data_IF_181476331574
#
_entry.id   IF_181476331574
#
_cell.length_a   1.000
_cell.length_b   1.000
_cell.length_c   1.000
_cell.angle_alpha   90.00
_cell.angle_beta   90.00
_cell.angle_gamma   90.00
#
_symmetry.space_group_name_H-M   'P 1'
#
loop_
_entity.id
_entity.type
_entity.pdbx_description
1 polymer ?
2 non-polymer ?
3 water ?
#
# COMPACT_ATOMS: atom_id res chain seq x y z
N UNK A 4 -24.42 -4.36 20.66
CA UNK A 4 -25.43 -3.51 19.98
C UNK A 4 -25.76 -4.03 18.57
N UNK A 5 -26.79 -3.45 17.96
CA UNK A 5 -27.29 -3.92 16.68
C UNK A 5 -26.39 -3.53 15.52
N UNK A 6 -25.71 -2.39 15.65
CA UNK A 6 -24.77 -1.94 14.63
C UNK A 6 -23.49 -1.57 15.34
N UNK A 7 -22.37 -2.12 14.87
CA UNK A 7 -21.10 -1.76 15.45
C UNK A 7 -20.00 -1.62 14.39
N UNK A 8 -18.85 -1.16 14.85
CA UNK A 8 -17.68 -0.93 14.01
C UNK A 8 -16.49 -1.24 14.91
N UNK A 9 -15.59 -2.10 14.45
CA UNK A 9 -14.42 -2.50 15.24
C UNK A 9 -13.36 -3.11 14.34
N UNK A 10 -12.17 -3.30 14.90
CA UNK A 10 -11.14 -4.08 14.26
C UNK A 10 -11.55 -5.54 14.32
N UNK A 11 -11.19 -6.28 13.28
CA UNK A 11 -11.40 -7.73 13.25
C UNK A 11 -10.43 -8.43 14.19
N UNK A 12 -10.82 -9.61 14.64
CA UNK A 12 -9.99 -10.44 15.51
C UNK A 12 -10.25 -11.90 15.21
N UNK A 13 -9.73 -12.81 16.08
CA UNK A 13 -9.76 -14.26 15.87
C UNK A 13 -11.05 -14.81 15.24
N UNK A 14 -12.16 -14.69 15.95
CA UNK A 14 -13.43 -15.26 15.53
C UNK A 14 -14.06 -14.69 14.28
N UNK A 15 -13.45 -13.66 13.70
CA UNK A 15 -14.04 -12.96 12.56
C UNK A 15 -13.72 -13.59 11.21
N UNK A 16 -12.85 -14.60 11.20
CA UNK A 16 -12.38 -15.14 9.95
C UNK A 16 -13.47 -15.68 9.02
N UNK A 17 -14.41 -16.53 9.53
CA UNK A 17 -15.49 -17.00 8.64
C UNK A 17 -16.26 -15.85 7.97
N UNK A 18 -16.62 -14.84 8.75
CA UNK A 18 -17.37 -13.68 8.24
C UNK A 18 -16.60 -12.87 7.21
N UNK A 19 -15.32 -12.67 7.45
CA UNK A 19 -14.43 -11.98 6.52
C UNK A 19 -14.30 -12.75 5.22
N UNK A 20 -14.16 -14.06 5.31
CA UNK A 20 -14.06 -14.87 4.09
C UNK A 20 -15.33 -14.74 3.23
N UNK A 21 -16.50 -14.71 3.87
CA UNK A 21 -17.74 -14.50 3.14
C UNK A 21 -17.76 -13.16 2.40
N UNK A 22 -17.27 -12.12 3.05
CA UNK A 22 -17.17 -10.81 2.39
C UNK A 22 -16.22 -10.84 1.20
N UNK A 23 -15.07 -11.50 1.37
CA UNK A 23 -14.09 -11.54 0.28
C UNK A 23 -14.56 -12.41 -0.88
N UNK A 24 -15.45 -13.35 -0.61
CA UNK A 24 -16.12 -14.11 -1.66
C UNK A 24 -17.09 -13.24 -2.45
N UNK A 25 -17.75 -12.30 -1.77
CA UNK A 25 -18.58 -11.27 -2.43
C UNK A 25 -17.73 -10.37 -3.32
N UNK A 26 -16.60 -9.91 -2.76
CA UNK A 26 -15.68 -9.06 -3.48
C UNK A 26 -15.26 -9.69 -4.81
N UNK A 27 -14.78 -10.94 -4.74
CA UNK A 27 -14.25 -11.64 -5.90
C UNK A 27 -14.98 -12.99 -6.08
N UNK A 28 -16.15 -12.98 -6.74
CA UNK A 28 -16.94 -14.22 -6.86
C UNK A 28 -16.25 -15.40 -7.57
N UNK A 29 -15.20 -15.13 -8.35
CA UNK A 29 -14.48 -16.21 -9.03
C UNK A 29 -13.29 -16.77 -8.20
N UNK A 30 -13.01 -16.15 -7.06
CA UNK A 30 -11.96 -16.65 -6.18
C UNK A 30 -12.38 -17.98 -5.57
N UNK A 31 -11.40 -18.86 -5.29
CA UNK A 31 -11.71 -20.11 -4.60
C UNK A 31 -12.21 -19.80 -3.18
N UNK A 32 -13.08 -20.66 -2.68
CA UNK A 32 -13.67 -20.42 -1.36
C UNK A 32 -12.78 -21.07 -0.31
N UNK A 33 -11.84 -20.27 0.21
CA UNK A 33 -10.92 -20.72 1.25
C UNK A 33 -11.70 -21.07 2.50
N UNK A 34 -11.35 -22.18 3.15
CA UNK A 34 -11.94 -22.51 4.44
C UNK A 34 -11.23 -21.69 5.53
N UNK A 35 -11.88 -21.62 6.69
CA UNK A 35 -11.28 -20.98 7.85
C UNK A 35 -9.91 -21.63 8.15
N UNK A 36 -9.84 -22.95 7.97
CA UNK A 36 -8.57 -23.66 8.22
C UNK A 36 -7.48 -23.25 7.23
N UNK A 37 -7.82 -23.22 5.95
CA UNK A 37 -6.87 -22.80 4.88
C UNK A 37 -6.39 -21.38 5.06
N UNK A 38 -7.27 -20.54 5.62
CA UNK A 38 -6.98 -19.12 5.74
C UNK A 38 -6.33 -18.73 7.05
N UNK A 39 -6.23 -19.67 7.99
CA UNK A 39 -5.84 -19.36 9.37
C UNK A 39 -4.43 -18.78 9.53
N UNK A 40 -3.48 -19.37 8.81
CA UNK A 40 -2.07 -18.96 8.90
C UNK A 40 -1.88 -17.52 8.41
N UNK A 41 -2.42 -17.20 7.23
CA UNK A 41 -2.33 -15.82 6.72
C UNK A 41 -3.11 -14.84 7.59
N UNK A 42 -4.31 -15.24 8.05
CA UNK A 42 -5.07 -14.35 8.95
C UNK A 42 -4.26 -13.99 10.21
N UNK A 43 -3.61 -15.00 10.80
CA UNK A 43 -2.77 -14.77 11.98
C UNK A 43 -1.61 -13.82 11.69
N UNK A 44 -0.99 -13.98 10.51
CA UNK A 44 0.08 -13.09 10.06
C UNK A 44 -0.43 -11.65 9.90
N UNK A 45 -1.66 -11.53 9.41
CA UNK A 45 -2.29 -10.21 9.26
C UNK A 45 -2.54 -9.55 10.60
N UNK A 46 -3.05 -10.33 11.55
CA UNK A 46 -3.34 -9.83 12.89
C UNK A 46 -2.05 -9.41 13.60
N UNK A 47 -0.94 -10.06 13.24
CA UNK A 47 0.38 -9.79 13.81
C UNK A 47 1.14 -8.66 13.10
N UNK A 48 0.66 -8.27 11.91
CA UNK A 48 1.41 -7.34 11.07
C UNK A 48 1.36 -5.90 11.61
N UNK A 49 2.52 -5.34 11.97
CA UNK A 49 2.56 -3.97 12.43
C UNK A 49 1.93 -3.01 11.43
N UNK A 50 1.02 -2.18 11.92
CA UNK A 50 0.38 -1.14 11.12
C UNK A 50 -0.76 -1.59 10.21
N UNK A 51 -1.10 -2.87 10.25
CA UNK A 51 -2.24 -3.39 9.48
C UNK A 51 -3.44 -3.61 10.42
N UNK A 52 -4.60 -3.08 10.03
CA UNK A 52 -5.83 -3.34 10.76
C UNK A 52 -6.93 -3.63 9.76
N UNK A 53 -7.65 -4.73 9.97
CA UNK A 53 -8.84 -5.04 9.18
C UNK A 53 -10.01 -4.51 10.01
N UNK A 54 -10.80 -3.59 9.43
CA UNK A 54 -11.98 -3.07 10.12
C UNK A 54 -13.23 -3.72 9.56
N UNK A 55 -14.22 -3.98 10.43
CA UNK A 55 -15.53 -4.49 10.01
C UNK A 55 -16.66 -3.62 10.56
N UNK A 56 -17.71 -3.42 9.77
CA UNK A 56 -18.98 -2.94 10.30
C UNK A 56 -19.82 -4.18 10.49
N UNK A 57 -20.53 -4.24 11.61
CA UNK A 57 -21.31 -5.43 11.91
C UNK A 57 -22.76 -5.02 12.09
N UNK A 58 -23.65 -5.93 11.71
CA UNK A 58 -25.09 -5.75 11.89
C UNK A 58 -25.59 -7.02 12.60
N UNK A 59 -26.16 -6.87 13.81
CA UNK A 59 -26.52 -8.03 14.64
C UNK A 59 -25.34 -9.00 14.78
N UNK A 60 -24.14 -8.42 14.89
CA UNK A 60 -22.90 -9.22 15.03
C UNK A 60 -22.29 -9.76 13.76
N UNK A 61 -23.01 -9.71 12.64
CA UNK A 61 -22.48 -10.20 11.35
C UNK A 61 -21.68 -9.11 10.64
N UNK A 62 -20.43 -9.42 10.24
CA UNK A 62 -19.72 -8.47 9.38
C UNK A 62 -20.48 -8.21 8.07
N UNK A 63 -20.74 -6.94 7.78
CA UNK A 63 -21.48 -6.55 6.58
C UNK A 63 -20.68 -5.61 5.67
N UNK A 64 -19.55 -5.10 6.18
CA UNK A 64 -18.60 -4.36 5.35
C UNK A 64 -17.22 -4.48 5.95
N UNK A 65 -16.20 -4.26 5.13
CA UNK A 65 -14.83 -4.32 5.63
C UNK A 65 -13.93 -3.42 4.80
N UNK A 66 -12.84 -2.98 5.41
CA UNK A 66 -11.75 -2.29 4.73
C UNK A 66 -10.49 -2.58 5.54
N UNK A 67 -9.37 -2.72 4.84
CA UNK A 67 -8.10 -2.98 5.51
C UNK A 67 -7.22 -1.74 5.42
N UNK A 68 -6.69 -1.31 6.55
CA UNK A 68 -5.81 -0.16 6.63
C UNK A 68 -4.38 -0.65 6.75
N UNK A 69 -3.49 -0.06 5.94
CA UNK A 69 -2.06 -0.38 6.01
C UNK A 69 -1.32 0.90 6.30
N UNK A 70 -0.76 1.01 7.49
CA UNK A 70 0.02 2.20 7.87
C UNK A 70 1.50 1.85 7.74
N UNK A 71 2.24 2.73 7.06
CA UNK A 71 3.61 2.41 6.62
C UNK A 71 4.59 3.45 7.18
N UNK A 72 5.68 2.99 7.84
CA UNK A 72 6.69 3.94 8.31
C UNK A 72 7.44 4.55 7.12
N UNK A 73 7.87 5.80 7.28
CA UNK A 73 8.32 6.65 6.16
C UNK A 73 9.22 7.81 6.61
N UNK A 74 10.25 8.10 5.83
CA UNK A 74 11.20 9.19 6.13
C UNK A 74 10.93 10.52 5.41
N UNK A 75 10.11 10.49 4.37
CA UNK A 75 9.75 11.70 3.66
C UNK A 75 8.71 12.49 4.46
N UNK A 76 8.48 13.73 4.02
CA UNK A 76 7.47 14.64 4.61
C UNK A 76 7.56 14.68 6.14
N UNK A 77 8.74 15.04 6.63
CA UNK A 77 9.03 15.12 8.07
C UNK A 77 8.92 13.77 8.80
N UNK A 78 9.28 12.70 8.08
CA UNK A 78 9.26 11.33 8.57
C UNK A 78 7.87 10.88 9.04
N UNK A 79 6.84 11.33 8.34
CA UNK A 79 5.46 10.99 8.69
C UNK A 79 5.00 9.78 7.90
N UNK A 80 4.26 8.86 8.55
CA UNK A 80 3.85 7.65 7.85
C UNK A 80 2.81 7.97 6.76
N UNK A 81 2.57 7.02 5.87
CA UNK A 81 1.47 7.15 4.94
C UNK A 81 0.67 5.86 5.00
N UNK A 82 -0.49 5.85 4.37
CA UNK A 82 -1.34 4.67 4.49
C UNK A 82 -1.98 4.32 3.17
N UNK A 83 -2.31 3.04 3.01
CA UNK A 83 -3.19 2.58 1.94
C UNK A 83 -4.44 1.97 2.55
N UNK A 84 -5.51 2.00 1.78
CA UNK A 84 -6.72 1.24 2.15
C UNK A 84 -7.01 0.21 1.07
N UNK A 85 -7.23 -1.04 1.49
CA UNK A 85 -7.40 -2.14 0.55
C UNK A 85 -8.57 -3.04 0.91
N UNK A 86 -8.96 -3.86 -0.07
CA UNK A 86 -10.01 -4.88 0.08
C UNK A 86 -11.27 -4.36 0.75
N UNK A 87 -11.81 -3.30 0.16
CA UNK A 87 -13.06 -2.74 0.64
C UNK A 87 -14.22 -3.51 0.01
N UNK A 88 -15.14 -3.99 0.86
CA UNK A 88 -16.30 -4.68 0.33
C UNK A 88 -17.55 -4.39 1.12
N UNK A 89 -18.64 -4.27 0.38
CA UNK A 89 -19.97 -4.12 0.90
C UNK A 89 -20.85 -5.13 0.16
N UNK A 90 -22.12 -5.17 0.55
CA UNK A 90 -23.02 -6.18 0.02
C UNK A 90 -24.06 -5.59 -0.91
N UNK A 91 -24.36 -6.32 -2.01
CA UNK A 91 -25.55 -6.03 -2.87
C UNK A 91 -26.57 -5.44 -1.90
N UNK A 92 -26.76 -6.06 -0.72
CA UNK A 92 -28.03 -6.64 -0.29
C UNK A 92 -28.14 -5.60 0.86
N UNK A 93 -27.04 -4.86 1.04
CA UNK A 93 -26.98 -3.67 1.92
C UNK A 93 -26.56 -2.37 1.19
N UNK A 94 -26.77 -2.33 -0.12
CA UNK A 94 -26.49 -1.17 -0.95
C UNK A 94 -27.24 0.04 -0.43
N UNK A 95 -26.50 1.13 -0.27
CA UNK A 95 -27.07 2.38 0.13
C UNK A 95 -27.45 2.44 1.59
N UNK A 96 -26.88 1.56 2.42
CA UNK A 96 -27.13 1.66 3.86
C UNK A 96 -25.98 2.36 4.60
N UNK A 97 -24.85 2.54 3.92
CA UNK A 97 -23.78 3.33 4.51
C UNK A 97 -22.65 2.57 5.20
N UNK A 98 -22.76 1.24 5.27
CA UNK A 98 -21.77 0.46 6.03
C UNK A 98 -20.37 0.57 5.41
N UNK A 99 -20.30 0.54 4.09
CA UNK A 99 -19.00 0.79 3.40
C UNK A 99 -18.40 2.15 3.74
N UNK A 100 -19.22 3.20 3.66
CA UNK A 100 -18.75 4.54 4.00
C UNK A 100 -18.25 4.58 5.45
N UNK A 101 -18.98 3.93 6.35
CA UNK A 101 -18.58 3.93 7.77
C UNK A 101 -17.19 3.33 7.94
N UNK A 102 -16.97 2.16 7.33
CA UNK A 102 -15.72 1.47 7.52
C UNK A 102 -14.52 2.17 6.82
N UNK A 103 -14.76 2.71 5.63
CA UNK A 103 -13.68 3.40 4.91
C UNK A 103 -13.33 4.69 5.63
N UNK A 104 -14.35 5.46 6.01
CA UNK A 104 -14.12 6.72 6.72
C UNK A 104 -13.40 6.47 8.07
N UNK A 105 -13.75 5.38 8.75
CA UNK A 105 -13.09 5.02 10.01
C UNK A 105 -11.61 4.72 9.78
N UNK A 106 -11.32 3.98 8.72
CA UNK A 106 -9.94 3.67 8.36
C UNK A 106 -9.14 4.94 8.04
N UNK A 107 -9.75 5.88 7.30
CA UNK A 107 -9.12 7.18 7.02
C UNK A 107 -8.81 7.90 8.34
N UNK A 108 -9.82 7.95 9.20
CA UNK A 108 -9.68 8.68 10.45
C UNK A 108 -8.61 8.06 11.33
N UNK A 109 -8.53 6.74 11.31
CA UNK A 109 -7.53 6.00 12.08
C UNK A 109 -6.11 6.28 11.60
N UNK A 110 -5.96 6.34 10.28
CA UNK A 110 -4.68 6.69 9.67
C UNK A 110 -4.24 8.11 10.06
N UNK A 111 -5.15 9.07 9.93
CA UNK A 111 -4.83 10.44 10.30
C UNK A 111 -4.52 10.59 11.80
N UNK A 112 -5.23 9.83 12.63
CA UNK A 112 -4.93 9.80 14.08
C UNK A 112 -3.53 9.26 14.37
N UNK A 113 -3.01 8.44 13.47
CA UNK A 113 -1.67 7.86 13.57
C UNK A 113 -0.60 8.76 12.92
N UNK A 114 -1.02 9.96 12.56
CA UNK A 114 -0.21 11.03 11.95
C UNK A 114 0.21 10.75 10.50
N UNK A 115 -0.58 9.95 9.79
CA UNK A 115 -0.31 9.76 8.35
C UNK A 115 -0.58 11.06 7.60
N UNK A 116 0.34 11.45 6.70
CA UNK A 116 0.12 12.68 5.93
C UNK A 116 -0.83 12.49 4.75
N UNK A 117 -0.96 11.25 4.28
CA UNK A 117 -1.87 10.94 3.20
C UNK A 117 -2.39 9.51 3.34
N UNK A 118 -3.56 9.27 2.76
CA UNK A 118 -4.10 7.93 2.65
C UNK A 118 -4.41 7.69 1.18
N UNK A 119 -3.97 6.56 0.64
CA UNK A 119 -4.14 6.26 -0.79
C UNK A 119 -5.00 5.02 -1.01
N UNK A 120 -5.62 4.94 -2.18
CA UNK A 120 -6.43 3.80 -2.52
C UNK A 120 -6.43 3.64 -4.03
N UNK A 121 -6.31 2.40 -4.49
CA UNK A 121 -6.37 2.07 -5.91
C UNK A 121 -7.53 1.14 -6.17
N UNK A 122 -8.35 1.48 -7.15
CA UNK A 122 -9.46 0.61 -7.49
C UNK A 122 -9.45 0.26 -8.98
N UNK A 123 -9.86 -0.95 -9.30
CA UNK A 123 -9.78 -1.42 -10.68
C UNK A 123 -11.19 -1.48 -11.19
N UNK A 124 -12.10 -1.00 -10.37
CA UNK A 124 -13.52 -1.03 -10.71
C UNK A 124 -13.84 -0.08 -11.85
N UNK A 125 -14.54 -0.65 -12.84
CA UNK A 125 -15.09 -0.02 -14.04
C UNK A 125 -16.26 0.91 -13.71
N UNK A 126 -16.87 0.69 -12.54
CA UNK A 126 -18.15 1.29 -12.17
C UNK A 126 -17.94 2.69 -11.63
N UNK A 127 -18.50 3.70 -12.33
CA UNK A 127 -18.47 5.06 -11.82
C UNK A 127 -19.09 5.19 -10.43
N UNK A 128 -20.00 4.29 -10.08
CA UNK A 128 -20.66 4.40 -8.78
C UNK A 128 -19.63 4.12 -7.69
N UNK A 129 -18.70 3.22 -7.99
CA UNK A 129 -17.60 2.92 -7.03
C UNK A 129 -16.69 4.14 -6.84
N UNK A 130 -16.36 4.82 -7.94
CA UNK A 130 -15.55 6.02 -7.85
C UNK A 130 -16.25 7.10 -7.05
N UNK A 131 -17.55 7.31 -7.31
CA UNK A 131 -18.33 8.31 -6.57
C UNK A 131 -18.35 7.96 -5.08
N UNK A 132 -18.44 6.66 -4.80
CA UNK A 132 -18.45 6.19 -3.42
C UNK A 132 -17.17 6.62 -2.73
N UNK A 133 -16.02 6.41 -3.38
CA UNK A 133 -14.76 6.82 -2.74
C UNK A 133 -14.68 8.33 -2.54
N UNK A 134 -15.19 9.11 -3.49
CA UNK A 134 -15.23 10.56 -3.33
C UNK A 134 -16.09 10.95 -2.12
N UNK A 135 -17.17 10.23 -1.90
CA UNK A 135 -18.06 10.48 -0.77
C UNK A 135 -17.41 10.15 0.57
N UNK A 136 -16.33 9.38 0.54
CA UNK A 136 -15.54 9.05 1.74
C UNK A 136 -14.47 10.11 2.01
N UNK A 137 -14.34 11.07 1.10
CA UNK A 137 -13.34 12.14 1.26
C UNK A 137 -12.14 12.02 0.34
N UNK A 138 -12.04 10.90 -0.38
CA UNK A 138 -10.94 10.75 -1.37
C UNK A 138 -11.10 11.69 -2.55
N UNK A 139 -9.97 12.13 -3.11
CA UNK A 139 -9.97 12.87 -4.35
C UNK A 139 -9.28 12.02 -5.41
N UNK A 140 -9.84 12.00 -6.62
CA UNK A 140 -9.23 11.24 -7.72
C UNK A 140 -8.15 12.11 -8.38
N UNK A 141 -7.02 12.23 -7.70
CA UNK A 141 -5.94 13.09 -8.18
C UNK A 141 -4.59 12.39 -8.30
N UNK A 142 -4.63 11.07 -8.32
CA UNK A 142 -3.43 10.26 -8.55
C UNK A 142 -3.71 9.19 -9.60
N UNK A 143 -2.66 8.74 -10.27
CA UNK A 143 -2.80 7.78 -11.36
C UNK A 143 -2.22 6.43 -10.95
N UNK A 144 -3.03 5.38 -11.08
CA UNK A 144 -2.62 4.05 -10.61
C UNK A 144 -1.98 3.21 -11.68
N UNK A 145 -0.98 2.42 -11.28
CA UNK A 145 -0.27 1.52 -12.16
C UNK A 145 -0.17 0.16 -11.51
N UNK A 146 -0.19 -0.88 -12.34
CA UNK A 146 -0.19 -2.24 -11.83
C UNK A 146 0.48 -3.20 -12.80
N UNK A 147 1.20 -4.17 -12.25
CA UNK A 147 1.72 -5.27 -13.04
C UNK A 147 1.28 -6.54 -12.30
N UNK A 148 0.85 -7.53 -13.08
CA UNK A 148 0.33 -8.77 -12.49
C UNK A 148 1.09 -9.97 -13.00
N UNK A 149 1.01 -11.08 -12.27
CA UNK A 149 1.55 -12.35 -12.76
C UNK A 149 0.53 -13.46 -12.49
N UNK A 150 0.58 -14.54 -13.26
CA UNK A 150 -0.29 -15.70 -13.05
C UNK A 150 -0.14 -16.28 -11.64
N UNK B 6 27.63 -2.50 -10.96
CA UNK B 6 26.57 -1.72 -10.27
C UNK B 6 25.61 -2.65 -9.54
N UNK B 7 25.51 -2.48 -8.23
CA UNK B 7 24.87 -3.48 -7.38
C UNK B 7 23.55 -3.02 -6.78
N UNK B 8 22.66 -3.99 -6.63
CA UNK B 8 21.35 -3.78 -6.02
C UNK B 8 21.34 -4.52 -4.71
N UNK B 9 20.92 -3.84 -3.65
CA UNK B 9 20.77 -4.48 -2.34
C UNK B 9 19.72 -3.80 -1.48
N UNK B 10 19.29 -4.50 -0.43
CA UNK B 10 18.45 -3.90 0.61
C UNK B 10 19.27 -2.89 1.40
N UNK B 11 18.62 -1.81 1.82
CA UNK B 11 19.24 -0.82 2.69
C UNK B 11 19.58 -1.40 4.06
N UNK B 12 20.59 -0.82 4.70
CA UNK B 12 20.98 -1.20 6.05
C UNK B 12 21.31 0.03 6.85
N UNK B 13 21.61 -0.14 8.16
CA UNK B 13 21.90 0.96 9.08
C UNK B 13 22.77 2.10 8.52
N UNK B 14 23.82 1.75 7.77
CA UNK B 14 24.76 2.77 7.28
C UNK B 14 24.23 3.69 6.19
N UNK B 15 23.12 3.28 5.57
CA UNK B 15 22.58 3.93 4.37
C UNK B 15 21.74 5.19 4.60
N UNK B 16 21.52 5.54 5.87
CA UNK B 16 20.66 6.67 6.22
C UNK B 16 21.04 8.02 5.58
N UNK B 17 22.31 8.43 5.63
CA UNK B 17 22.62 9.70 4.96
C UNK B 17 22.33 9.65 3.45
N UNK B 18 22.70 8.55 2.79
CA UNK B 18 22.49 8.41 1.35
C UNK B 18 21.01 8.40 0.98
N UNK B 19 20.22 7.71 1.79
CA UNK B 19 18.76 7.68 1.62
C UNK B 19 18.14 9.04 1.86
N UNK B 20 18.60 9.74 2.89
CA UNK B 20 18.15 11.10 3.13
C UNK B 20 18.46 12.05 1.97
N UNK B 21 19.64 11.90 1.37
CA UNK B 21 19.99 12.70 0.19
C UNK B 21 19.03 12.41 -0.96
N UNK B 22 18.80 11.14 -1.24
CA UNK B 22 17.85 10.71 -2.27
C UNK B 22 16.44 11.23 -2.00
N UNK B 23 15.98 11.11 -0.76
CA UNK B 23 14.64 11.59 -0.42
C UNK B 23 14.53 13.11 -0.50
N UNK B 24 15.65 13.80 -0.26
CA UNK B 24 15.71 15.24 -0.46
C UNK B 24 15.62 15.63 -1.95
N UNK B 25 16.18 14.79 -2.82
CA UNK B 25 16.07 14.99 -4.26
C UNK B 25 14.61 14.81 -4.70
N UNK B 26 13.99 13.75 -4.17
CA UNK B 26 12.60 13.43 -4.48
C UNK B 26 11.64 14.54 -4.07
N UNK B 27 11.82 15.05 -2.87
CA UNK B 27 10.97 16.14 -2.36
C UNK B 27 11.82 17.32 -1.90
N UNK B 28 12.21 18.20 -2.83
CA UNK B 28 13.08 19.35 -2.50
C UNK B 28 12.49 20.28 -1.44
N UNK B 29 11.17 20.27 -1.27
CA UNK B 29 10.50 21.11 -0.28
C UNK B 29 10.53 20.55 1.14
N UNK B 30 10.80 19.25 1.29
CA UNK B 30 10.82 18.60 2.61
C UNK B 30 11.88 19.14 3.57
N UNK B 31 11.48 19.34 4.85
CA UNK B 31 12.43 19.77 5.89
C UNK B 31 13.55 18.74 6.09
N UNK B 32 14.76 19.23 6.29
CA UNK B 32 15.96 18.38 6.44
C UNK B 32 15.88 17.47 7.66
N UNK B 33 16.53 16.31 7.58
CA UNK B 33 16.64 15.40 8.72
C UNK B 33 18.05 14.86 8.92
N UNK B 34 18.52 14.91 10.18
CA UNK B 34 19.60 14.05 10.68
C UNK B 34 18.87 12.71 10.95
N UNK B 35 19.48 11.59 11.40
CA UNK B 35 20.65 11.41 12.29
C UNK B 35 20.81 12.27 13.58
N UNK B 36 19.89 12.16 14.58
CA UNK B 36 18.47 11.80 14.45
C UNK B 36 17.85 12.81 15.44
N UNK B 37 16.59 13.23 15.30
CA UNK B 37 15.57 12.82 14.30
C UNK B 37 15.03 11.37 14.53
N UNK B 38 14.53 10.56 13.57
CA UNK B 38 14.87 10.34 12.13
C UNK B 38 15.64 9.02 11.98
N UNK B 39 16.57 8.76 12.89
CA UNK B 39 17.15 7.43 13.04
C UNK B 39 16.11 6.48 13.62
N UNK B 40 15.18 7.03 14.40
CA UNK B 40 14.08 6.28 14.98
C UNK B 40 13.13 5.71 13.92
N UNK B 41 12.76 6.53 12.96
CA UNK B 41 11.86 6.06 11.89
C UNK B 41 12.60 5.08 10.98
N UNK B 42 13.84 5.42 10.62
CA UNK B 42 14.65 4.52 9.79
C UNK B 42 14.77 3.17 10.47
N UNK B 43 15.03 3.17 11.77
CA UNK B 43 15.00 1.95 12.57
C UNK B 43 13.66 1.21 12.47
N UNK B 44 12.55 1.93 12.53
CA UNK B 44 11.22 1.32 12.39
C UNK B 44 11.00 0.66 11.02
N UNK B 45 11.49 1.30 9.97
CA UNK B 45 11.33 0.78 8.60
C UNK B 45 12.13 -0.49 8.39
N UNK B 46 13.39 -0.45 8.83
CA UNK B 46 14.23 -1.64 8.78
C UNK B 46 13.60 -2.79 9.56
N UNK B 47 12.92 -2.45 10.65
CA UNK B 47 12.22 -3.43 11.49
C UNK B 47 10.86 -3.86 10.95
N UNK B 48 10.28 -3.07 10.04
CA UNK B 48 8.96 -3.38 9.47
C UNK B 48 8.91 -4.63 8.60
N UNK B 49 8.12 -5.64 9.02
CA UNK B 49 7.94 -6.87 8.24
C UNK B 49 7.32 -6.63 6.85
N UNK B 50 7.88 -7.28 5.83
CA UNK B 50 7.45 -7.16 4.42
C UNK B 50 7.95 -5.95 3.64
N UNK B 51 8.61 -5.03 4.34
CA UNK B 51 9.13 -3.79 3.74
C UNK B 51 10.61 -3.91 3.42
N UNK B 52 10.99 -3.55 2.20
CA UNK B 52 12.42 -3.49 1.84
C UNK B 52 12.70 -2.18 1.14
N UNK B 53 13.71 -1.46 1.59
CA UNK B 53 14.19 -0.29 0.86
C UNK B 53 15.32 -0.79 -0.02
N UNK B 54 15.12 -0.79 -1.33
CA UNK B 54 16.18 -1.21 -2.25
C UNK B 54 17.01 -0.01 -2.66
N UNK B 55 18.31 -0.21 -2.77
CA UNK B 55 19.18 0.83 -3.31
C UNK B 55 20.05 0.25 -4.42
N UNK B 56 20.29 1.06 -5.45
CA UNK B 56 21.33 0.74 -6.41
C UNK B 56 22.51 1.57 -5.95
N UNK B 57 23.68 0.94 -5.86
CA UNK B 57 24.89 1.65 -5.45
C UNK B 57 25.88 1.71 -6.60
N UNK B 58 26.61 2.82 -6.65
CA UNK B 58 27.64 3.03 -7.63
C UNK B 58 28.89 3.29 -6.82
N UNK B 59 29.83 2.36 -6.90
CA UNK B 59 31.05 2.41 -6.08
C UNK B 59 30.74 2.76 -4.61
N UNK B 60 29.76 2.04 -4.03
CA UNK B 60 29.40 2.21 -2.62
C UNK B 60 28.26 3.16 -2.32
N UNK B 61 28.09 4.19 -3.14
CA UNK B 61 27.12 5.26 -2.88
C UNK B 61 25.72 4.93 -3.42
N UNK B 62 24.67 5.05 -2.58
CA UNK B 62 23.31 4.87 -3.09
C UNK B 62 22.97 5.96 -4.09
N UNK B 63 22.63 5.57 -5.31
CA UNK B 63 22.31 6.52 -6.37
C UNK B 63 20.86 6.44 -6.83
N UNK B 64 20.14 5.42 -6.36
CA UNK B 64 18.75 5.22 -6.72
C UNK B 64 18.09 4.36 -5.66
N UNK B 65 16.78 4.50 -5.52
CA UNK B 65 16.07 3.74 -4.49
C UNK B 65 14.63 3.49 -4.92
N UNK B 66 14.06 2.41 -4.42
CA UNK B 66 12.62 2.18 -4.49
C UNK B 66 12.26 1.35 -3.25
N UNK B 67 11.11 1.60 -2.65
CA UNK B 67 10.68 0.82 -1.48
C UNK B 67 9.60 -0.18 -1.88
N UNK B 68 9.79 -1.44 -1.49
CA UNK B 68 8.81 -2.48 -1.76
C UNK B 68 8.05 -2.80 -0.48
N UNK B 69 6.72 -2.84 -0.59
CA UNK B 69 5.87 -3.29 0.54
C UNK B 69 5.10 -4.54 0.11
N UNK B 70 5.41 -5.67 0.75
CA UNK B 70 4.69 -6.91 0.47
C UNK B 70 3.69 -7.08 1.59
N UNK B 71 2.43 -7.30 1.23
CA UNK B 71 1.32 -7.27 2.18
C UNK B 71 0.60 -8.62 2.24
N UNK B 72 0.41 -9.17 3.46
CA UNK B 72 -0.34 -10.42 3.57
C UNK B 72 -1.81 -10.16 3.27
N UNK B 73 -2.49 -11.18 2.75
CA UNK B 73 -3.76 -10.98 2.11
C UNK B 73 -4.56 -12.27 1.99
N UNK B 74 -5.88 -12.17 2.11
CA UNK B 74 -6.76 -13.34 2.04
C UNK B 74 -7.48 -13.55 0.73
N UNK B 75 -7.58 -12.52 -0.10
CA UNK B 75 -8.22 -12.68 -1.40
C UNK B 75 -7.28 -13.41 -2.35
N UNK B 76 -7.79 -13.78 -3.52
CA UNK B 76 -7.00 -14.45 -4.56
C UNK B 76 -6.23 -15.64 -3.99
N UNK B 77 -6.96 -16.52 -3.29
CA UNK B 77 -6.37 -17.73 -2.71
C UNK B 77 -5.30 -17.42 -1.66
N UNK B 78 -5.49 -16.30 -0.95
CA UNK B 78 -4.56 -15.80 0.05
C UNK B 78 -3.14 -15.52 -0.47
N UNK B 79 -3.04 -15.09 -1.72
CA UNK B 79 -1.75 -14.63 -2.27
C UNK B 79 -1.48 -13.20 -1.85
N UNK B 80 -0.21 -12.89 -1.53
CA UNK B 80 0.09 -11.52 -1.14
C UNK B 80 0.07 -10.58 -2.34
N UNK B 81 0.05 -9.28 -2.06
CA UNK B 81 0.20 -8.27 -3.10
C UNK B 81 1.24 -7.26 -2.62
N UNK B 82 1.66 -6.38 -3.51
CA UNK B 82 2.73 -5.45 -3.14
C UNK B 82 2.47 -4.04 -3.63
N UNK B 83 3.06 -3.07 -2.95
CA UNK B 83 3.12 -1.67 -3.42
C UNK B 83 4.57 -1.28 -3.59
N UNK B 84 4.83 -0.34 -4.50
CA UNK B 84 6.16 0.26 -4.62
C UNK B 84 6.00 1.74 -4.34
N UNK B 85 6.90 2.28 -3.52
CA UNK B 85 6.85 3.66 -3.13
C UNK B 85 8.22 4.33 -3.16
N UNK B 86 8.21 5.66 -3.17
CA UNK B 86 9.41 6.49 -3.01
C UNK B 86 10.55 6.12 -3.94
N UNK B 87 10.25 6.20 -5.24
CA UNK B 87 11.20 5.88 -6.28
C UNK B 87 11.92 7.15 -6.70
N UNK B 88 13.23 7.15 -6.58
CA UNK B 88 14.03 8.31 -7.02
C UNK B 88 15.44 7.90 -7.38
N UNK B 89 16.00 8.60 -8.37
CA UNK B 89 17.40 8.48 -8.79
C UNK B 89 18.06 9.86 -8.68
N UNK B 90 19.31 9.94 -8.22
CA UNK B 90 20.05 11.21 -8.22
C UNK B 90 20.08 11.83 -9.63
N UNK B 91 19.89 13.15 -9.72
CA UNK B 91 19.76 13.82 -11.02
C UNK B 91 20.91 13.47 -11.98
N UNK B 92 22.14 13.55 -11.48
CA UNK B 92 23.32 13.37 -12.33
C UNK B 92 23.43 11.97 -12.90
N UNK B 93 22.65 11.03 -12.36
CA UNK B 93 22.72 9.65 -12.76
C UNK B 93 21.51 9.18 -13.57
N UNK B 94 20.55 10.07 -13.83
CA UNK B 94 19.33 9.66 -14.57
C UNK B 94 19.60 9.35 -16.05
N UNK B 95 18.84 8.41 -16.61
CA UNK B 95 19.03 8.04 -18.02
C UNK B 95 20.09 6.97 -18.22
N UNK B 96 20.56 6.40 -17.12
CA UNK B 96 21.54 5.32 -17.15
C UNK B 96 20.90 3.97 -16.80
N UNK B 97 19.59 3.98 -16.57
CA UNK B 97 18.87 2.74 -16.28
C UNK B 97 18.82 2.35 -14.82
N UNK B 98 19.42 3.17 -13.94
CA UNK B 98 19.44 2.86 -12.49
C UNK B 98 18.04 2.74 -11.91
N UNK B 99 17.19 3.73 -12.22
CA UNK B 99 15.81 3.74 -11.71
C UNK B 99 15.01 2.56 -12.23
N UNK B 100 15.11 2.29 -13.54
CA UNK B 100 14.43 1.16 -14.14
C UNK B 100 14.91 -0.14 -13.49
N UNK B 101 16.21 -0.24 -13.27
CA UNK B 101 16.80 -1.45 -12.66
C UNK B 101 16.29 -1.70 -11.22
N UNK B 102 16.25 -0.66 -10.41
CA UNK B 102 15.77 -0.80 -9.02
C UNK B 102 14.27 -1.13 -8.97
N UNK B 103 13.48 -0.47 -9.82
CA UNK B 103 12.03 -0.76 -9.89
C UNK B 103 11.79 -2.20 -10.34
N UNK B 104 12.48 -2.62 -11.41
CA UNK B 104 12.35 -3.99 -11.91
C UNK B 104 12.79 -5.02 -10.89
N UNK B 105 13.85 -4.71 -10.14
CA UNK B 105 14.30 -5.58 -9.06
C UNK B 105 13.22 -5.75 -7.99
N UNK B 106 12.57 -4.63 -7.61
CA UNK B 106 11.45 -4.64 -6.64
C UNK B 106 10.29 -5.49 -7.13
N UNK B 107 9.90 -5.31 -8.40
CA UNK B 107 8.84 -6.13 -9.02
C UNK B 107 9.20 -7.63 -8.96
N UNK B 108 10.43 -7.96 -9.34
CA UNK B 108 10.87 -9.35 -9.38
C UNK B 108 10.91 -9.98 -7.98
N UNK B 109 11.32 -9.19 -7.00
CA UNK B 109 11.32 -9.62 -5.60
C UNK B 109 9.89 -9.95 -5.18
N UNK B 110 8.95 -9.06 -5.51
CA UNK B 110 7.55 -9.27 -5.15
C UNK B 110 7.01 -10.52 -5.79
N UNK B 111 7.25 -10.68 -7.09
CA UNK B 111 6.75 -11.86 -7.82
C UNK B 111 7.39 -13.15 -7.31
N UNK B 112 8.65 -13.07 -6.90
CA UNK B 112 9.35 -14.19 -6.23
C UNK B 112 8.74 -14.61 -4.90
N UNK B 113 8.07 -13.66 -4.24
CA UNK B 113 7.31 -13.93 -3.02
C UNK B 113 5.86 -14.34 -3.32
N UNK B 114 5.59 -14.61 -4.60
CA UNK B 114 4.28 -15.06 -5.08
C UNK B 114 3.16 -14.01 -5.02
N UNK B 115 3.55 -12.73 -4.99
CA UNK B 115 2.55 -11.66 -5.12
C UNK B 115 1.86 -11.78 -6.46
N UNK B 116 0.54 -11.60 -6.48
CA UNK B 116 -0.21 -11.70 -7.74
C UNK B 116 -0.22 -10.38 -8.49
N UNK B 117 0.08 -9.32 -7.77
CA UNK B 117 0.11 -7.98 -8.37
C UNK B 117 1.08 -7.10 -7.62
N UNK B 118 1.62 -6.11 -8.33
CA UNK B 118 2.43 -5.07 -7.72
C UNK B 118 1.82 -3.76 -8.22
N UNK B 119 1.50 -2.86 -7.28
CA UNK B 119 0.82 -1.61 -7.60
C UNK B 119 1.64 -0.40 -7.20
N UNK B 120 1.37 0.72 -7.86
CA UNK B 120 1.92 1.97 -7.42
C UNK B 120 1.03 3.13 -7.83
N UNK B 121 1.10 4.20 -7.05
CA UNK B 121 0.36 5.43 -7.33
C UNK B 121 1.34 6.53 -7.62
N UNK B 122 1.06 7.31 -8.65
CA UNK B 122 1.93 8.42 -8.95
C UNK B 122 1.11 9.68 -9.29
N UNK B 123 1.79 10.81 -9.45
CA UNK B 123 1.12 12.08 -9.79
C UNK B 123 0.38 11.98 -11.11
N UNK B 124 -0.71 12.73 -11.24
CA UNK B 124 -1.47 12.67 -12.48
C UNK B 124 -0.81 13.53 -13.55
N UNK B 125 -1.09 13.19 -14.81
CA UNK B 125 -0.73 14.04 -15.95
C UNK B 125 0.75 14.36 -16.00
N UNK B 126 1.57 13.34 -15.75
CA UNK B 126 3.01 13.51 -15.81
C UNK B 126 3.55 12.56 -16.85
N UNK B 127 3.73 13.06 -18.09
CA UNK B 127 4.07 12.17 -19.21
C UNK B 127 5.40 11.44 -19.05
N UNK B 128 6.43 12.09 -18.52
CA UNK B 128 7.73 11.43 -18.36
C UNK B 128 7.63 10.29 -17.35
N UNK B 129 7.00 10.57 -16.22
CA UNK B 129 6.84 9.55 -15.18
C UNK B 129 5.98 8.38 -15.64
N UNK B 130 4.86 8.65 -16.33
CA UNK B 130 4.00 7.55 -16.79
C UNK B 130 4.68 6.69 -17.87
N UNK B 131 5.45 7.32 -18.75
CA UNK B 131 6.19 6.57 -19.76
C UNK B 131 7.26 5.69 -19.10
N UNK B 132 7.87 6.23 -18.04
CA UNK B 132 8.86 5.47 -17.28
C UNK B 132 8.20 4.20 -16.70
N UNK B 133 7.07 4.36 -16.01
CA UNK B 133 6.42 3.17 -15.44
C UNK B 133 5.93 2.19 -16.48
N UNK B 134 5.42 2.67 -17.61
CA UNK B 134 5.05 1.77 -18.67
C UNK B 134 6.30 0.98 -19.12
N UNK B 135 7.44 1.65 -19.18
CA UNK B 135 8.70 1.03 -19.63
C UNK B 135 9.20 -0.04 -18.65
N UNK B 136 8.74 0.03 -17.40
CA UNK B 136 9.05 -1.00 -16.39
C UNK B 136 8.07 -2.18 -16.42
N UNK B 137 7.04 -2.07 -17.26
CA UNK B 137 6.02 -3.12 -17.41
C UNK B 137 4.66 -2.87 -16.73
N UNK B 138 4.48 -1.68 -16.16
CA UNK B 138 3.21 -1.33 -15.49
C UNK B 138 2.13 -0.96 -16.50
N UNK B 139 0.89 -1.31 -16.16
CA UNK B 139 -0.31 -0.98 -16.94
C UNK B 139 -1.14 0.02 -16.14
N UNK B 140 -1.64 1.05 -16.82
CA UNK B 140 -2.45 2.08 -16.18
C UNK B 140 -3.90 1.63 -16.17
N UNK B 141 -4.21 0.71 -15.26
CA UNK B 141 -5.56 0.13 -15.22
C UNK B 141 -6.16 0.11 -13.82
N UNK B 142 -5.62 0.95 -12.95
CA UNK B 142 -6.21 1.16 -11.62
C UNK B 142 -6.44 2.65 -11.46
N UNK B 143 -7.59 3.03 -10.90
CA UNK B 143 -7.90 4.44 -10.68
C UNK B 143 -7.40 4.84 -9.30
N UNK B 144 -6.65 5.93 -9.22
CA UNK B 144 -6.00 6.33 -7.97
C UNK B 144 -6.77 7.39 -7.20
N UNK B 145 -6.85 7.21 -5.89
CA UNK B 145 -7.51 8.17 -4.98
C UNK B 145 -6.59 8.52 -3.83
N UNK B 146 -6.69 9.74 -3.32
CA UNK B 146 -5.87 10.12 -2.19
C UNK B 146 -6.58 11.15 -1.36
N UNK B 147 -6.30 11.14 -0.06
CA UNK B 147 -6.75 12.21 0.83
C UNK B 147 -5.55 12.60 1.68
N UNK B 148 -5.42 13.89 1.95
CA UNK B 148 -4.25 14.39 2.67
C UNK B 148 -4.68 15.18 3.90
N UNK B 149 -3.77 15.29 4.87
CA UNK B 149 -3.96 16.23 5.97
C UNK B 149 -2.75 17.15 6.12
X LIG C 1 -22.35 1.85 1.27
X LIG C 1 -23.83 2.12 1.16
X LIG C 1 -21.81 2.08 -0.15
X LIG C 1 -21.71 2.85 2.19
X LIG C 1 -22.06 0.44 1.65
X LIG D 1 3.47 12.94 -1.96
X LIG D 1 4.20 13.01 -0.66
X LIG D 1 2.54 14.10 -2.12
X LIG D 1 4.46 12.91 -3.12
X LIG D 1 2.66 11.67 -2.03
X LIG E 1 -13.63 -11.77 -9.88
X LIG E 1 -14.38 -12.25 -11.11
X LIG E 1 -13.63 -12.86 -8.84
X LIG E 1 -12.21 -11.41 -10.26
X LIG E 1 -14.31 -10.55 -9.34
X LIG F 1 -24.87 2.54 9.24
X LIG F 1 -23.41 2.29 9.57
X LIG F 1 -25.58 3.17 10.43
X LIG F 1 -24.97 3.45 8.03
X LIG F 1 -25.59 1.26 8.90
X LIG G 1 16.48 5.74 -15.48
X LIG G 1 17.43 5.78 -16.66
X LIG G 1 15.15 6.29 -15.92
X LIG G 1 16.30 4.31 -15.07
X LIG G 1 16.96 6.57 -14.33
X LIG H 1 -7.58 -7.35 -7.65
X LIG H 1 -6.53 -6.32 -8.02
X LIG H 1 -8.94 -6.70 -7.80
X LIG H 1 -7.49 -8.56 -8.51
X LIG H 1 -7.39 -7.73 -6.20
X LIG I 1 7.93 18.76 -3.17
X LIG I 1 7.93 17.49 -3.98
X LIG I 1 6.53 19.02 -2.63
X LIG I 1 8.88 18.62 -2.01
X LIG I 1 8.37 19.91 -4.04
X LIG J 1 6.03 6.45 -6.42
X LIG J 1 5.63 7.22 -7.67
X LIG J 1 6.01 4.97 -6.71
X LIG J 1 7.41 6.87 -5.98
X LIG J 1 5.04 6.77 -5.33
#
# INVERSE_FOLDING_TARGET
XSSDAISLRAAGPGDLPGLLELYQVLNPSDPELTTQEAGAVFAAMLAQPGLTIFVATENGKPVATATLLIVPNLTRAARPYAFIENVVTLEARRGRGYGRTVVRHAIETAFGANCYKVMLLTGRHDPAVHAFYESCGFVQNKTGFQIRQD
XSSDAISLRAAGPGDLPGLLELYQVLNPSDPELTTQEAGAVFAAMLAQPGLTIFVATENGKPVATATLLIVPNLTRAARPYAFIENVVTLEARRGRGYGRTVVRHAIETAFGANCYKVMLLTGRHDPAVHAFYESCGFVQNKTGFQIRQD
PO4 P O1 O2 O3 O4
PO4 P O1 O2 O3 O4
PO4 P O1 O2 O3 O4
PO4 P O1 O2 O3 O4
PO4 P O1 O2 O3 O4
PO4 P O1 O2 O3 O4
PO4 P O1 O2 O3 O4
PO4 P O1 O2 O3 O4
#
